data_IF_573974862929
#
_entry.id   IF_573974862929
#
_cell.length_a   1.000
_cell.length_b   1.000
_cell.length_c   1.000
_cell.angle_alpha   90.00
_cell.angle_beta   90.00
_cell.angle_gamma   90.00
#
_symmetry.space_group_name_H-M   'P 1'
#
loop_
_entity.id
_entity.type
_entity.pdbx_description
1 polymer ?
#
# COMPACT_ATOMS: atom_id res chain seq x y z
N UNK A 1 11.12 0.97 3.08
CA UNK A 1 12.14 1.66 2.15
C UNK A 1 12.81 0.57 1.16
N UNK A 2 12.60 1.76 -0.07
CA UNK A 2 13.06 0.98 -1.00
C UNK A 2 14.10 2.00 -1.82
N UNK A 3 15.37 1.26 -2.16
CA UNK A 3 16.88 2.01 -2.76
C UNK A 3 16.44 2.34 -4.24
N UNK A 4 16.79 3.32 -4.39
CA UNK A 4 16.29 4.27 -5.49
C UNK A 4 17.44 3.64 -7.40
N UNK A 5 18.27 2.59 -6.42
CA UNK A 5 19.33 2.21 -7.09
C UNK A 5 19.18 0.93 -7.81
N UNK A 6 17.92 0.44 -7.54
CA UNK A 6 17.34 -0.84 -7.89
C UNK A 6 17.57 -1.30 -9.32
N UNK A 7 18.19 -2.39 -9.90
CA UNK A 7 18.06 -2.98 -10.91
C UNK A 7 16.75 -4.27 -11.18
N UNK A 8 15.76 -3.64 -11.52
CA UNK A 8 14.25 -5.03 -11.96
C UNK A 8 14.58 -5.80 -13.05
N UNK A 9 15.50 -6.54 -12.72
CA UNK A 9 15.61 -7.63 -13.57
C UNK A 9 14.87 -9.19 -13.32
N UNK A 10 13.87 -9.25 -13.98
CA UNK A 10 13.40 -10.72 -14.42
C UNK A 10 12.09 -11.27 -13.67
N UNK A 11 11.14 -10.07 -13.70
CA UNK A 11 9.92 -10.52 -13.47
C UNK A 11 8.75 -10.70 -14.25
N UNK A 12 8.15 -11.68 -14.27
CA UNK A 12 6.91 -12.02 -15.39
C UNK A 12 5.71 -10.90 -15.66
N UNK A 13 5.37 -10.90 -16.47
CA UNK A 13 4.18 -9.72 -16.57
C UNK A 13 3.02 -10.23 -16.17
N UNK A 14 2.56 -11.61 -15.66
CA UNK A 14 1.25 -12.24 -14.95
C UNK A 14 1.49 -11.41 -13.08
N UNK A 15 2.82 -11.81 -12.88
CA UNK A 15 3.24 -11.31 -11.56
C UNK A 15 3.11 -9.78 -11.49
N UNK A 16 3.98 -9.37 -12.21
CA UNK A 16 3.85 -7.78 -12.23
C UNK A 16 1.91 -7.38 -12.25
N UNK A 17 1.18 -8.01 -12.96
CA UNK A 17 0.00 -7.77 -12.82
C UNK A 17 -0.82 -7.59 -11.74
N UNK A 18 -0.29 -8.99 -10.61
CA UNK A 18 -0.46 -9.50 -9.16
C UNK A 18 0.36 -8.57 -8.47
N UNK A 19 1.29 -8.41 -8.68
CA UNK A 19 2.29 -7.57 -7.83
C UNK A 19 1.44 -6.05 -7.40
N UNK A 20 1.49 -5.49 -9.06
CA UNK A 20 0.97 -4.44 -9.21
C UNK A 20 -0.43 -3.45 -8.14
N UNK A 21 -1.03 -5.02 -7.70
CA UNK A 21 -2.02 -4.61 -6.71
C UNK A 21 -1.57 -4.13 -5.52
N UNK A 22 -0.17 -4.11 -5.24
CA UNK A 22 -0.24 -4.05 -3.94
C UNK A 22 1.33 -2.82 -4.03
N UNK A 23 1.08 -2.41 -4.98
CA UNK A 23 2.30 -1.46 -5.21
C UNK A 23 2.01 -0.15 -6.38
N UNK A 24 1.01 0.77 -6.05
CA UNK A 24 0.23 1.41 -6.61
C UNK A 24 0.57 2.58 -5.87
N UNK A 25 1.82 3.16 -6.31
CA UNK A 25 2.25 4.81 -5.78
C UNK A 25 1.30 5.03 -5.47
N UNK A 26 0.24 5.93 -6.90
CA UNK A 26 -1.07 6.55 -6.25
C UNK A 26 -1.56 6.08 -4.41
N UNK A 27 -1.68 4.97 -4.45
CA UNK A 27 -2.65 4.37 -3.36
C UNK A 27 -2.44 5.57 -1.99
N UNK A 28 -0.52 5.59 -1.98
CA UNK A 28 -0.39 6.55 -0.62
C UNK A 28 -1.03 8.12 -0.30
N UNK A 29 -1.67 8.35 -1.78
CA UNK A 29 -2.17 9.36 -1.87
C UNK A 29 -3.38 9.48 -2.21
N UNK A 30 -4.28 7.98 -2.20
CA UNK A 30 -5.53 7.66 -2.71
C UNK A 30 -6.27 7.99 -1.14
N UNK A 31 -7.22 8.36 -1.01
CA UNK A 31 -8.04 8.27 0.33
C UNK A 31 -9.26 7.29 -0.50
N UNK A 32 -9.19 6.87 -1.68
CA UNK A 32 -10.68 6.02 -2.06
C UNK A 32 -10.08 5.03 -2.51
N UNK A 33 -11.01 3.69 -1.95
CA UNK A 33 -10.84 2.19 -2.77
C UNK A 33 -11.11 2.24 -3.60
N UNK A 34 -10.81 1.14 -4.89
CA UNK A 34 -11.32 0.44 -5.71
C UNK A 34 -12.94 0.67 -5.73
N UNK A 35 -14.12 0.85 -6.89
CA UNK A 35 -15.04 0.78 -6.45
C UNK A 35 -16.25 1.98 -5.96
N UNK A 36 -15.61 2.50 -5.08
CA UNK A 36 -16.01 3.57 -4.06
C UNK A 36 -16.39 5.02 -4.75
N UNK A 37 -17.60 4.81 -4.79
CA UNK A 37 -18.99 5.97 -4.87
C UNK A 37 -18.01 7.44 -4.20
N UNK A 38 -17.45 8.69 -4.90
CA UNK A 38 -16.66 9.79 -4.58
C UNK A 38 -17.63 11.29 -4.93
N UNK A 39 -17.48 11.64 -4.28
CA UNK A 39 -17.85 13.25 -4.59
C UNK A 39 -16.77 14.73 -4.64
N UNK A 40 -15.92 14.75 -5.61
CA UNK A 40 -14.89 16.02 -5.82
C UNK A 40 -15.41 17.32 -5.88
N UNK A 41 -15.52 18.05 -4.91
CA UNK A 41 -16.16 19.79 -4.94
C UNK A 41 -14.17 20.58 -5.08
N UNK A 42 -13.86 20.91 -5.91
CA UNK A 42 -12.84 21.47 -6.38
C UNK A 42 -13.40 23.41 -6.07
N UNK A 43 -12.33 23.56 -5.23
CA UNK A 43 -12.56 25.26 -5.30
C UNK A 43 -11.28 26.10 -5.68
N UNK A 44 -11.29 27.27 -5.50
CA UNK A 44 -10.14 28.45 -5.48
C UNK A 44 -10.50 29.54 -4.29
N UNK A 45 -10.27 29.48 -3.10
CA UNK A 45 -10.25 30.05 -2.21
C UNK A 45 -11.99 30.58 -2.14
N UNK A 46 -12.39 29.99 -1.81
CA UNK A 46 -13.77 29.45 -1.93
C UNK A 46 -14.46 29.61 -2.77
N UNK A 47 -14.31 30.12 -3.92
CA UNK A 47 -15.00 30.09 -5.06
C UNK A 47 -14.83 28.51 -5.81
N UNK A 48 -16.48 28.00 -5.88
CA UNK A 48 -17.07 26.90 -6.56
C UNK A 48 -16.15 26.69 -7.36
N UNK A 49 -15.20 25.74 -8.31
CA UNK A 49 -14.96 25.86 -9.54
C UNK A 49 -15.42 24.22 -10.12
N UNK A 50 -15.47 23.82 -9.67
CA UNK A 50 -16.11 22.31 -10.01
C UNK A 50 -16.52 21.32 -8.94
N UNK A 51 -18.02 20.85 -9.48
CA UNK A 51 -18.60 19.43 -8.77
C UNK A 51 -18.19 18.04 -10.03
N UNK A 52 -17.66 16.90 -9.37
CA UNK A 52 -17.80 15.93 -9.78
C UNK A 52 -17.87 14.62 -8.70
N UNK A 53 -18.62 13.80 -9.76
CA UNK A 53 -19.49 12.72 -9.27
C UNK A 53 -18.70 11.44 -9.75
N UNK A 54 -18.11 10.51 -9.10
CA UNK A 54 -17.81 9.37 -10.24
C UNK A 54 -18.40 8.66 -11.20
N UNK A 55 -19.88 8.45 -10.65
CA UNK A 55 -20.74 7.71 -11.42
C UNK A 55 -21.30 8.40 -12.48
N UNK A 56 -21.60 9.56 -11.78
CA UNK A 56 -22.93 11.01 -12.79
C UNK A 56 -22.48 11.80 -13.31
N UNK A 57 -21.02 11.86 -12.92
CA UNK A 57 -19.90 12.83 -13.62
C UNK A 57 -20.17 14.55 -13.29
N UNK A 58 -20.39 15.24 -14.30
CA UNK A 58 -20.40 16.96 -13.74
C UNK A 58 -21.82 16.90 -12.73
N UNK A 59 -21.61 17.62 -11.37
CA UNK A 59 -22.75 18.03 -10.68
C UNK A 59 -22.91 19.46 -10.85
N UNK A 60 -24.40 19.89 -11.54
CA UNK A 60 -24.83 21.42 -11.33
C UNK A 60 -25.89 21.24 -10.42
N UNK A 61 -26.54 20.84 -9.73
CA UNK A 61 -27.57 20.48 -9.46
C UNK A 61 -27.34 20.78 -7.89
N UNK A 62 -26.20 20.41 -7.24
CA UNK A 62 -25.89 20.55 -5.85
C UNK A 62 -26.25 21.82 -5.43
N UNK A 63 -25.94 23.17 -5.95
CA UNK A 63 -26.69 24.26 -5.82
C UNK A 63 -25.75 25.25 -4.82
N UNK A 64 -24.27 24.76 -4.82
CA UNK A 64 -23.32 24.85 -4.05
C UNK A 64 -22.34 26.24 -5.18
N UNK A 65 -22.17 27.18 -4.64
CA UNK A 65 -21.68 29.13 -5.09
C UNK A 65 -20.33 29.13 -4.42
N UNK A 66 -20.00 28.23 -3.31
CA UNK A 66 -19.25 28.87 -2.41
C UNK A 66 -18.81 27.78 -1.63
N UNK A 67 -17.52 27.93 -1.02
CA UNK A 67 -16.73 26.72 -0.07
C UNK A 67 -16.18 27.83 0.88
N UNK A 68 -16.79 28.49 2.12
CA UNK A 68 -16.47 28.87 3.30
C UNK A 68 -15.57 28.23 4.34
N UNK A 69 -16.01 27.24 4.80
CA UNK A 69 -15.38 25.87 5.37
C UNK A 69 -15.35 24.52 4.30
N UNK A 70 -14.57 24.18 3.98
CA UNK A 70 -14.63 22.92 3.37
C UNK A 70 -14.42 21.77 4.20
N UNK A 71 -14.23 21.60 5.24
CA UNK A 71 -14.73 20.24 6.04
C UNK A 71 -16.53 20.28 6.39
N UNK A 72 -17.05 21.43 7.39
CA UNK A 72 -18.06 21.53 7.49
C UNK A 72 -19.17 21.58 6.00
N UNK A 73 -18.93 21.91 5.13
CA UNK A 73 -18.97 21.13 3.42
C UNK A 73 -18.87 19.82 3.01
N UNK A 74 -18.10 19.49 3.87
CA UNK A 74 -17.52 17.81 3.27
C UNK A 74 -18.61 17.00 3.98
N UNK A 75 -18.51 17.53 5.54
CA UNK A 75 -19.32 16.76 6.00
C UNK A 75 -21.03 16.67 6.07
N UNK A 76 -21.67 17.53 5.49
CA UNK A 76 -22.89 17.83 4.76
C UNK A 76 -23.00 17.43 3.88
N UNK A 77 -22.48 17.37 3.05
CA UNK A 77 -22.41 16.23 1.57
C UNK A 77 -22.26 15.08 1.80
N UNK A 78 -21.43 14.13 2.81
CA UNK A 78 -21.68 13.16 3.18
C UNK A 78 -22.91 12.36 4.17
N UNK A 79 -23.22 13.48 5.12
CA UNK A 79 -24.31 13.21 5.37
C UNK A 79 -25.16 12.88 4.85
N UNK A 80 -25.57 13.05 3.33
CA UNK A 80 -26.86 13.04 2.52
C UNK A 80 -26.61 11.46 2.49
N UNK A 81 -25.97 10.84 2.49
CA UNK A 81 -25.88 9.05 1.86
C UNK A 81 -25.60 8.79 0.43
N UNK A 82 -25.35 9.58 -0.04
CA UNK A 82 -25.40 9.14 -1.81
C UNK A 82 -23.82 8.92 -2.09
N UNK A 83 -22.73 9.21 -1.18
CA UNK A 83 -21.53 8.93 -1.71
C UNK A 83 -20.79 8.43 -0.42
N UNK A 84 -20.07 7.52 -0.87
CA UNK A 84 -19.28 6.86 0.28
C UNK A 84 -18.23 7.76 0.80
N UNK A 85 -17.56 8.79 -0.29
CA UNK A 85 -16.70 9.62 0.24
C UNK A 85 -16.55 11.21 0.11
N UNK A 86 -16.70 12.02 0.53
CA UNK A 86 -16.54 13.41 -0.62
C UNK A 86 -15.17 14.31 -0.11
N UNK A 87 -14.98 14.85 -0.92
CA UNK A 87 -13.33 14.98 -1.36
C UNK A 87 -14.17 17.14 -1.27
N UNK A 88 -13.16 17.95 -0.71
CA UNK A 88 -13.61 18.74 -1.12
C UNK A 88 -12.25 19.90 -0.97
N UNK A 89 -11.39 20.40 -1.88
CA UNK A 89 -10.07 20.74 -2.30
C UNK A 89 -10.17 21.95 -3.13
N UNK A 90 -9.09 22.59 -2.42
CA UNK A 90 -8.73 23.71 -2.81
C UNK A 90 -7.42 23.80 -3.86
N UNK A 91 -8.07 24.20 -5.05
CA UNK A 91 -6.73 24.21 -6.08
C UNK A 91 -5.34 24.74 -5.50
N UNK A 92 -5.24 26.13 -5.21
CA UNK A 92 -4.05 26.75 -4.63
C UNK A 92 -3.00 25.94 -3.43
N UNK A 93 -3.87 24.80 -2.67
CA UNK A 93 -3.52 23.62 -1.72
C UNK A 93 -2.68 23.01 -2.88
N UNK A 94 -3.58 22.30 -3.86
CA UNK A 94 -2.51 21.40 -4.47
C UNK A 94 -1.44 22.08 -5.37
N UNK A 95 -1.73 23.18 -6.21
CA UNK A 95 -0.55 24.41 -6.67
C UNK A 95 0.37 24.18 -5.75
N UNK A 96 0.49 24.55 -4.75
CA UNK A 96 1.30 24.75 -3.38
C UNK A 96 2.07 23.52 -3.23
N UNK A 97 1.33 22.49 -3.13
CA UNK A 97 1.91 20.91 -2.60
C UNK A 97 2.79 20.58 -3.77
N UNK A 98 2.69 20.98 -5.12
CA UNK A 98 3.30 20.59 -6.26
C UNK A 98 4.30 21.19 -6.82
N UNK A 99 4.49 22.42 -6.13
CA UNK A 99 5.56 23.11 -5.99
C UNK A 99 6.55 22.86 -5.06
N UNK A 100 5.80 22.90 -3.99
CA UNK A 100 7.09 21.98 -2.87
C UNK A 100 7.44 21.06 -2.93
N UNK A 101 6.36 20.11 -3.54
CA UNK A 101 7.51 18.79 -4.19
C UNK A 101 8.46 18.57 -5.14
N UNK A 102 8.35 19.98 -5.93
CA UNK A 102 8.97 20.00 -7.04
C UNK A 102 10.69 20.67 -6.41
N UNK A 103 10.43 21.60 -5.71
CA UNK A 103 11.22 22.69 -5.56
C UNK A 103 12.69 22.20 -5.54
N UNK A 104 13.28 21.19 -5.12
CA UNK A 104 14.10 20.61 -4.66
C UNK A 104 14.58 19.09 -5.48
N UNK A 105 15.50 18.92 -6.46
CA UNK A 105 15.62 17.37 -6.89
C UNK A 105 16.45 16.70 -5.56
N UNK A 106 15.60 15.98 -4.78
CA UNK A 106 15.70 15.13 -3.41
C UNK A 106 16.34 14.37 -3.60
N UNK A 107 17.85 14.80 -4.20
CA UNK A 107 18.65 13.16 -4.27
C UNK A 107 18.87 12.10 -3.07
N UNK A 108 18.81 12.66 -1.94
CA UNK A 108 19.06 12.37 -0.82
C UNK A 108 17.99 11.48 -0.04
N UNK A 109 16.33 11.92 -0.93
CA UNK A 109 15.59 10.95 0.10
C UNK A 109 15.01 9.42 -0.65
N UNK A 110 15.02 8.76 -0.03
CA UNK A 110 14.40 7.88 -0.67
C UNK A 110 12.41 7.92 -0.88
N UNK A 111 12.70 7.06 -1.99
CA UNK A 111 11.11 7.02 -2.78
C UNK A 111 9.91 6.99 -1.78
N UNK A 112 10.31 6.34 -0.51
CA UNK A 112 9.06 6.44 0.92
C UNK A 112 9.60 7.60 1.08
N UNK A 113 10.57 8.17 1.75
CA UNK A 113 10.21 9.63 2.38
C UNK A 113 9.45 10.84 1.82
N UNK A 114 10.22 10.60 0.20
CA UNK A 114 9.60 11.58 -0.74
C UNK A 114 7.86 11.01 -0.57
N UNK A 115 7.22 9.82 -0.78
CA UNK A 115 5.58 9.73 -0.42
C UNK A 115 5.11 10.52 0.73
N UNK A 116 6.02 9.76 1.55
CA UNK A 116 5.31 10.39 2.64
C UNK A 116 5.49 11.85 2.77
N UNK A 117 6.77 12.53 2.47
CA UNK A 117 6.49 14.13 2.38
C UNK A 117 5.53 14.76 1.73
N UNK A 118 5.08 13.98 0.60
CA UNK A 118 3.55 14.30 -0.47
C UNK A 118 2.32 14.08 0.28
N UNK A 119 2.58 12.49 1.32
CA UNK A 119 1.48 12.80 1.63
C UNK A 119 1.44 13.85 3.10
N UNK A 120 2.33 14.37 4.16
CA UNK A 120 2.04 15.19 4.65
C UNK A 120 1.92 16.39 4.56
N UNK A 121 2.21 16.81 2.94
CA UNK A 121 1.56 17.90 2.10
C UNK A 121 0.60 18.50 1.46
N UNK A 122 0.06 16.99 1.33
CA UNK A 122 -1.69 16.81 0.79
C UNK A 122 -2.37 16.73 2.06
N UNK A 123 -2.15 16.28 2.98
CA UNK A 123 -3.01 15.80 4.35
C UNK A 123 -2.48 16.09 5.70
N UNK A 124 -1.81 16.88 5.51
CA UNK A 124 -1.21 17.50 7.29
C UNK A 124 -1.32 18.66 7.38
N UNK A 125 -2.06 19.60 6.39
CA UNK A 125 -2.96 20.62 6.41
C UNK A 125 -4.48 20.42 6.58
N UNK A 126 -4.80 21.28 7.71
CA UNK A 126 -6.35 21.55 7.59
C UNK A 126 -7.36 21.54 6.79
N UNK A 127 -7.34 22.66 5.85
CA UNK A 127 -8.36 23.29 5.09
C UNK A 127 -7.84 22.96 3.84
N UNK A 128 -6.66 22.59 3.11
CA UNK A 128 -6.61 22.55 1.36
C UNK A 128 -6.74 21.19 1.16
N UNK A 129 -6.85 20.17 1.83
CA UNK A 129 -7.74 18.96 1.29
C UNK A 129 -8.85 18.49 2.30
N UNK A 130 -9.61 18.73 2.16
CA UNK A 130 -10.54 17.80 3.18
C UNK A 130 -11.25 16.68 2.54
N UNK A 131 -11.40 15.53 3.17
CA UNK A 131 -11.97 14.00 2.65
C UNK A 131 -12.59 14.07 3.90
N UNK A 132 -14.22 13.58 3.51
CA UNK A 132 -14.72 13.07 4.65
C UNK A 132 -15.57 11.36 4.24
N UNK A 133 -15.17 10.09 4.90
CA UNK A 133 -14.41 10.26 5.94
C UNK A 133 -12.77 10.38 5.72
N UNK A 134 -11.97 10.70 6.42
CA UNK A 134 -10.55 10.94 6.17
C UNK A 134 -9.70 9.72 6.22
N UNK A 135 -9.07 10.58 5.27
CA UNK A 135 -7.89 9.85 4.65
C UNK A 135 -7.47 8.50 6.09
N UNK A 136 -7.44 7.16 6.05
CA UNK A 136 -6.93 6.73 7.08
C UNK A 136 -5.95 6.67 7.67
N UNK A 137 -4.75 6.83 6.65
CA UNK A 137 -3.03 7.18 7.28
C UNK A 137 -2.09 5.88 7.36
N UNK A 138 -2.81 5.15 7.17
CA UNK A 138 -2.80 3.66 7.34
C UNK A 138 -3.16 2.54 5.97
N UNK A 139 -2.25 1.90 5.46
CA UNK A 139 -2.20 0.44 4.66
C UNK A 139 -2.40 -0.80 5.26
N UNK A 140 -4.03 -1.45 5.09
CA UNK A 140 -4.15 -2.30 5.57
C UNK A 140 -4.16 -3.01 7.35
N UNK A 141 -4.03 -1.51 8.13
CA UNK A 141 -3.81 -1.40 9.43
C UNK A 141 -2.08 -1.13 9.76
N UNK A 142 -1.64 -1.01 8.56
CA UNK A 142 -0.19 -0.72 9.14
C UNK A 142 -0.06 0.95 8.86
N UNK A 143 0.26 1.94 9.45
CA UNK A 143 0.93 3.16 8.98
C UNK A 143 2.23 3.00 8.54
N UNK A 144 2.68 4.41 8.05
CA UNK A 144 3.94 4.65 7.27
C UNK A 144 5.07 4.47 8.97
N UNK A 145 5.22 4.76 10.08
CA UNK A 145 5.86 4.67 11.37
C UNK A 145 5.90 3.18 11.82
N UNK A 146 4.49 2.02 11.73
CA UNK A 146 4.73 0.82 12.18
C UNK A 146 5.52 0.21 10.81
N UNK A 147 5.75 0.64 9.64
CA UNK A 147 6.18 0.04 8.77
C UNK A 147 7.87 0.30 9.02
N UNK A 148 8.36 1.06 9.77
CA UNK A 148 10.14 1.94 9.84
C UNK A 148 10.23 1.49 11.16
N UNK A 149 9.18 1.24 12.07
CA UNK A 149 9.42 0.36 13.17
C UNK A 149 9.55 -0.81 13.12
N UNK A 150 9.19 -1.88 12.19
CA UNK A 150 9.00 -2.90 11.67
C UNK A 150 10.54 -2.99 11.21
N UNK A 151 10.90 -2.83 10.20
CA UNK A 151 12.13 -2.72 9.19
C UNK A 151 13.05 -2.23 10.14
N UNK A 152 12.79 -1.78 11.28
CA UNK A 152 14.39 -1.34 12.13
C UNK A 152 14.52 -2.37 13.65
N UNK A 153 13.37 -3.31 12.82
CA UNK A 153 13.69 -4.49 13.74
C UNK A 153 14.55 -5.70 13.48
N UNK A 154 14.54 -5.64 12.07
CA UNK A 154 15.11 -6.69 11.51
C UNK A 154 16.84 -6.69 11.33
N UNK A 155 17.20 -8.18 11.29
CA UNK A 155 18.56 -8.22 11.52
C UNK A 155 19.50 -6.96 10.42
N UNK A 156 20.67 -6.72 10.35
CA UNK A 156 21.02 -5.93 9.32
C UNK A 156 21.37 -6.37 8.07
N UNK A 157 21.17 -7.61 8.05
CA UNK A 157 20.84 -7.85 6.97
C UNK A 157 19.87 -9.46 6.82
N UNK A 158 19.02 -9.32 6.12
CA UNK A 158 17.78 -10.43 6.19
C UNK A 158 17.04 -10.27 5.03
N UNK A 159 15.89 -11.56 4.99
CA UNK A 159 14.93 -11.64 3.74
C UNK A 159 14.13 -11.53 4.55
N UNK A 160 12.87 -11.12 3.68
CA UNK A 160 11.28 -11.45 3.87
C UNK A 160 10.74 -12.14 2.66
N UNK A 161 9.90 -13.05 2.72
CA UNK A 161 9.57 -13.72 1.62
C UNK A 161 7.71 -14.15 1.93
N UNK A 162 7.39 -13.72 0.69
CA UNK A 162 5.75 -14.51 0.57
C UNK A 162 5.50 -15.28 -0.87
N UNK A 163 4.60 -16.46 -0.43
CA UNK A 163 4.33 -17.24 -1.37
C UNK A 163 2.97 -17.26 -1.43
N UNK A 164 1.99 -16.88 -2.16
CA UNK A 164 0.50 -17.07 -2.02
C UNK A 164 0.45 -18.16 -3.28
N UNK A 165 -0.69 -19.07 -3.03
CA UNK A 165 -0.62 -20.34 -4.32
C UNK A 165 -2.25 -20.72 -4.06
N UNK A 166 -3.02 -20.41 -5.59
CA UNK A 166 -4.17 -20.56 -6.03
C UNK A 166 -3.90 -22.40 -6.37
N UNK A 167 -4.90 -23.34 -5.85
CA UNK A 167 -4.29 -24.52 -5.30
C UNK A 167 -2.60 -25.34 -6.00
N UNK A 168 -2.11 -26.29 -6.83
CA UNK A 168 -1.14 -26.26 -7.28
C UNK A 168 -0.11 -25.25 -7.83
N UNK A 169 -1.06 -23.62 -8.29
CA UNK A 169 -0.26 -22.35 -9.02
C UNK A 169 0.07 -21.75 -7.98
N UNK A 170 1.68 -21.70 -7.98
CA UNK A 170 2.11 -20.11 -7.28
C UNK A 170 1.39 -18.93 -8.03
N UNK A 171 1.13 -18.06 -7.09
CA UNK A 171 -0.05 -16.67 -7.67
C UNK A 171 1.48 -15.86 -7.53
N UNK A 172 1.83 -15.81 -6.00
CA UNK A 172 2.29 -14.56 -5.63
C UNK A 172 3.90 -15.36 -5.50
N UNK A 173 5.01 -15.10 -5.89
CA UNK A 173 6.28 -15.32 -4.95
C UNK A 173 7.39 -14.77 -4.90
N UNK A 174 7.12 -13.34 -4.08
CA UNK A 174 8.13 -12.38 -3.62
C UNK A 174 8.77 -12.69 -2.55
N UNK A 175 10.35 -11.90 -2.31
CA UNK A 175 11.30 -11.89 -2.03
C UNK A 175 11.89 -10.49 -2.19
N UNK A 176 12.56 -10.70 -0.82
CA UNK A 176 12.58 -8.55 -0.58
C UNK A 176 14.23 -9.02 0.45
N UNK A 177 15.05 -8.59 -0.25
CA UNK A 177 16.16 -8.23 0.48
C UNK A 177 16.65 -7.39 1.53
N UNK A 178 16.74 -6.92 2.90
CA UNK A 178 16.53 -6.22 3.38
C UNK A 178 18.17 -5.93 3.88
N UNK A 179 18.85 -4.48 3.93
CA UNK A 179 20.29 -4.11 4.24
C UNK A 179 19.83 -3.23 5.11
N UNK A 180 19.94 -3.12 6.63
CA UNK A 180 20.04 -2.16 7.34
C UNK A 180 18.97 -0.96 7.57
N UNK A 181 17.59 -1.95 7.33
CA UNK A 181 16.01 -1.84 7.63
C UNK A 181 16.05 -1.16 6.31
N UNK A 182 16.87 -0.92 5.11
CA UNK A 182 16.25 -0.80 3.27
C UNK A 182 16.64 -2.37 2.67
N UNK A 183 15.57 -2.11 1.75
CA UNK A 183 15.31 -3.49 1.09
C UNK A 183 16.23 -2.91 -0.08
N UNK A 184 17.41 -3.90 -0.51
CA UNK A 184 18.04 -3.40 -1.77
C UNK A 184 17.92 -4.13 -2.65
N UNK A 185 17.14 -5.40 -2.44
CA UNK A 185 17.18 -6.56 -3.63
C UNK A 185 15.22 -7.03 -3.59
N UNK A 186 14.77 -7.29 -5.12
CA UNK A 186 13.17 -7.21 -4.72
C UNK A 186 13.13 -8.70 -5.62
N UNK A 187 12.72 -9.63 -5.80
CA UNK A 187 12.75 -10.38 -6.95
C UNK A 187 11.85 -11.44 -6.45
N UNK A 188 11.48 -12.35 -7.59
CA UNK A 188 10.38 -13.51 -6.68
C UNK A 188 10.85 -14.75 -7.00
N UNK A 189 9.88 -16.16 -6.55
CA UNK A 189 10.72 -17.51 -6.48
C UNK A 189 11.26 -18.07 -7.34
N UNK A 190 11.28 -17.19 -8.96
CA UNK A 190 12.05 -18.02 -9.95
C UNK A 190 13.22 -17.49 -9.92
N UNK A 191 13.75 -17.05 -9.25
CA UNK A 191 14.63 -16.42 -9.07
C UNK A 191 16.03 -17.62 -7.80
N UNK A 192 15.24 -18.17 -7.08
CA UNK A 192 15.27 -19.55 -6.30
C UNK A 192 15.62 -20.92 -7.49
N UNK A 193 16.84 -21.54 -7.28
CA UNK A 193 16.78 -22.41 -7.95
C UNK A 193 16.66 -23.73 -7.37
N UNK A 194 15.54 -23.78 -7.16
CA UNK A 194 14.87 -24.93 -6.48
C UNK A 194 15.08 -26.37 -7.37
N UNK A 195 15.13 -27.72 -6.39
CA UNK A 195 14.88 -28.53 -7.51
C UNK A 195 13.15 -29.60 -7.49
N UNK A 196 12.26 -28.86 -6.53
CA UNK A 196 11.52 -29.07 -6.67
C UNK A 196 10.24 -28.21 -6.66
N UNK A 197 8.89 -27.63 -7.15
CA UNK A 197 7.98 -27.02 -6.85
C UNK A 197 7.96 -26.37 -5.25
N UNK A 198 7.44 -25.08 -4.93
CA UNK A 198 6.68 -25.37 -3.84
C UNK A 198 5.31 -24.99 -3.42
N UNK A 199 5.25 -25.87 -2.32
CA UNK A 199 3.80 -25.88 -1.99
C UNK A 199 3.54 -25.41 -0.53
N UNK A 200 1.97 -25.41 -0.51
CA UNK A 200 1.77 -24.66 1.11
C UNK A 200 1.52 -26.10 2.01
N UNK A 201 2.87 -26.27 2.82
CA UNK A 201 3.21 -27.17 3.14
C UNK A 201 4.48 -26.41 4.20
N UNK A 202 5.08 -27.42 5.38
CA UNK A 202 5.71 -27.40 6.25
C UNK A 202 7.64 -27.86 6.03
N UNK A 203 7.23 -28.70 5.01
CA UNK A 203 8.59 -29.15 4.41
C UNK A 203 8.55 -27.80 2.94
N UNK A 204 7.56 -27.78 2.24
CA UNK A 204 7.87 -26.22 1.48
C UNK A 204 8.75 -24.93 2.12
N UNK A 205 7.93 -24.92 3.64
CA UNK A 205 8.50 -23.34 4.10
C UNK A 205 10.09 -23.78 4.68
N UNK A 206 10.54 -25.09 5.10
CA UNK A 206 11.98 -25.00 5.20
C UNK A 206 12.45 -25.40 4.12
N UNK A 207 12.38 -25.93 3.00
CA UNK A 207 12.91 -25.37 1.28
C UNK A 207 12.99 -24.33 0.61
N UNK A 208 11.89 -23.27 1.38
CA UNK A 208 12.55 -22.31 0.76
C UNK A 208 12.88 -21.16 2.07
N UNK A 209 13.12 -21.26 3.06
CA UNK A 209 14.08 -20.75 3.95
C UNK A 209 15.60 -21.25 3.85
N UNK A 210 15.64 -22.34 3.64
CA UNK A 210 17.09 -23.11 3.53
C UNK A 210 17.87 -22.34 2.10
N UNK A 211 16.64 -22.28 0.99
CA UNK A 211 17.30 -21.83 -0.61
C UNK A 211 17.24 -20.51 0.19
N UNK A 212 16.54 -19.47 0.78
CA UNK A 212 16.87 -17.78 0.93
C UNK A 212 18.45 -17.46 1.82
N UNK A 213 18.26 -18.80 2.63
CA UNK A 213 19.64 -18.54 3.22
C UNK A 213 20.95 -18.88 2.29
N UNK A 214 21.07 -19.17 0.92
CA UNK A 214 21.74 -20.14 0.22
C UNK A 214 22.18 -19.17 -0.76
N UNK A 215 21.18 -18.21 -1.46
CA UNK A 215 20.87 -17.64 -2.18
C UNK A 215 21.00 -16.49 -2.05
N UNK A 216 20.56 -15.33 -0.62
CA UNK A 216 20.13 -14.29 -0.64
C UNK A 216 20.58 -13.53 0.90
N UNK A 217 19.93 -13.95 2.19
CA UNK A 217 20.35 -13.72 3.81
C UNK A 217 19.52 -14.36 4.30
N UNK A 218 19.75 -14.77 5.37
CA UNK A 218 18.62 -15.42 6.60
C UNK A 218 17.44 -14.59 6.79
N UNK A 219 15.99 -15.70 6.63
CA UNK A 219 14.79 -15.17 6.48
C UNK A 219 14.51 -14.87 8.00
N UNK A 220 13.94 -13.56 7.90
CA UNK A 220 13.68 -12.77 9.56
C UNK A 220 11.98 -13.14 9.08
N UNK A 221 11.28 -13.45 7.83
CA UNK A 221 10.04 -13.48 8.04
C UNK A 221 9.52 -14.08 6.43
N UNK A 222 8.55 -15.01 6.54
CA UNK A 222 8.56 -15.97 5.85
C UNK A 222 6.91 -16.39 6.00
N UNK A 223 5.86 -16.15 4.87
CA UNK A 223 4.73 -16.56 4.86
C UNK A 223 4.30 -17.60 3.36
N UNK A 224 3.82 -18.77 3.81
CA UNK A 224 3.22 -19.19 2.30
C UNK A 224 2.18 -19.62 3.04
N UNK A 225 0.85 -19.48 1.92
CA UNK A 225 0.01 -19.34 2.30
C UNK A 225 -1.07 -19.68 1.14
N UNK A 226 -2.66 -20.14 1.21
CA UNK A 226 -3.45 -19.73 -0.20
C UNK A 226 -3.94 -18.50 -0.46
N UNK A 227 -4.39 -18.12 -1.74
CA UNK A 227 -5.14 -17.14 -2.20
C UNK A 227 -6.51 -16.68 -1.26
N UNK A 228 -7.08 -17.52 -0.65
CA UNK A 228 -8.09 -17.69 0.02
C UNK A 228 -7.56 -17.25 1.54
N UNK A 229 -6.66 -17.76 2.09
CA UNK A 229 -6.60 -17.02 3.41
C UNK A 229 -5.35 -15.36 3.08
N UNK A 230 -4.42 -15.67 2.18
CA UNK A 230 -3.90 -13.80 1.66
C UNK A 230 -4.63 -13.20 2.07
N UNK A 231 -5.85 -13.41 1.10
CA UNK A 231 -7.18 -12.15 1.07
C UNK A 231 -7.66 -11.39 2.20
N UNK A 232 -8.16 -13.08 3.00
CA UNK A 232 -8.40 -12.34 4.46
C UNK A 232 -7.49 -11.49 5.25
N UNK A 233 -6.27 -12.44 5.19
CA UNK A 233 -4.92 -11.81 5.80
C UNK A 233 -4.90 -10.11 5.67
N UNK A 234 -4.73 -9.73 4.31
CA UNK A 234 -4.40 -8.63 4.12
C UNK A 234 -5.83 -8.00 4.29
N UNK A 235 -7.11 -8.21 4.31
CA UNK A 235 -8.35 -7.36 4.69
C UNK A 235 -8.47 -7.32 6.45
N UNK A 236 -7.72 -8.18 7.44
CA UNK A 236 -7.88 -8.02 8.59
C UNK A 236 -7.48 -7.27 9.52
N UNK A 237 -8.28 -7.17 10.41
CA UNK A 237 -7.50 -6.13 11.49
C UNK A 237 -6.47 -6.75 12.58
N UNK A 238 -7.21 -8.18 13.00
CA UNK A 238 -6.57 -9.07 13.22
C UNK A 238 -5.47 -10.30 12.83
N UNK A 239 -4.63 -9.42 11.95
CA UNK A 239 -3.57 -10.90 10.80
C UNK A 239 -3.08 -12.09 11.55
N UNK A 240 -3.02 -12.26 13.06
CA UNK A 240 -2.48 -13.08 13.79
C UNK A 240 -3.28 -14.26 14.08
N UNK A 241 -4.77 -13.97 14.31
CA UNK A 241 -6.12 -15.15 14.04
C UNK A 241 -6.22 -15.26 12.86
N UNK A 242 -5.98 -14.64 11.74
CA UNK A 242 -6.26 -15.24 10.42
C UNK A 242 -4.96 -16.85 10.07
N UNK A 243 -3.90 -15.78 10.52
CA UNK A 243 -3.02 -17.31 10.03
C UNK A 243 -2.59 -18.30 11.22
N UNK A 244 -3.62 -18.00 12.09
CA UNK A 244 -3.49 -18.95 13.26
C UNK A 244 -4.46 -19.92 12.59
N UNK A 245 -5.77 -19.29 12.33
CA UNK A 245 -7.22 -20.56 11.54
C UNK A 245 -6.41 -21.31 10.93
N UNK A 246 -5.78 -20.58 9.68
CA UNK A 246 -5.24 -21.27 8.51
C UNK A 246 -3.97 -21.68 8.77
N UNK A 247 -3.66 -22.08 9.73
CA UNK A 247 -2.41 -22.75 10.34
C UNK A 247 -2.93 -24.02 10.77
N UNK A 248 -4.28 -24.14 11.59
CA UNK A 248 -4.97 -25.32 11.96
C UNK A 248 -5.46 -26.04 10.93
N UNK A 249 -5.49 -25.40 9.63
CA UNK A 249 -6.10 -26.21 8.69
C UNK A 249 -5.43 -26.76 7.58
N UNK A 250 -3.64 -26.00 7.65
CA UNK A 250 -2.55 -26.43 6.85
C UNK A 250 -2.61 -25.47 5.52
N UNK A 251 -3.29 -24.44 5.44
CA UNK A 251 -3.46 -23.22 4.47
C UNK A 251 -2.70 -22.51 4.86
N UNK A 252 -1.88 -22.02 5.83
CA UNK A 252 -0.78 -21.14 6.05
C UNK A 252 0.69 -21.81 6.71
N UNK A 253 1.40 -21.44 6.46
CA UNK A 253 2.67 -21.59 6.85
C UNK A 253 3.19 -20.53 7.31
N UNK A 254 4.10 -19.91 8.48
CA UNK A 254 4.90 -18.89 8.37
C UNK A 254 5.90 -19.30 9.61
N UNK A 255 7.03 -18.03 9.45
CA UNK A 255 8.28 -18.05 10.11
C UNK A 255 8.03 -16.36 10.53
N UNK A 256 8.51 -16.15 11.62
CA UNK A 256 9.14 -14.60 11.80
C UNK A 256 10.42 -14.69 13.15
N UNK A 257 11.07 -14.25 12.45
CA UNK A 257 12.82 -14.02 13.64
C UNK A 257 12.89 -12.42 13.82
N UNK A 258 12.47 -12.03 14.79
CA UNK A 258 12.64 -10.64 14.53
C UNK A 258 12.64 -10.10 16.40
#
# INVERSE_FOLDING_TARGET
MIDPHWTVTDLDARTWRTIGRFFDPGQYIRVAQPGEHGLFVLHDNGTLLKVFDTQLGVRRDLSLRRVDDARELAQKLFAQGEWDRVHVINKRHLAAVAYQAQITPQRSLHLDEYYQRVYHLLWGGSDGYVSVPSHPGHWHGWTFSDIQHFMSQLPPVATLAVGVFDGPTQNIGLILKVQKGVITYVTTFEALKLSIALEVSAEGMEQLQSALVQQFAPAAGVLLCTLGVFDRWIESEDKMCVLQEAGEKGEAFWHVDI
#
